data_IF_612412934581
#
_entry.id   IF_612412934581
#
_cell.length_a   1.000
_cell.length_b   1.000
_cell.length_c   1.000
_cell.angle_alpha   90.00
_cell.angle_beta   90.00
_cell.angle_gamma   90.00
#
_symmetry.space_group_name_H-M   'P 1'
#
loop_
_entity.id
_entity.type
_entity.pdbx_description
1 polymer ?
#
# COMPACT_ATOMS: atom_id res chain seq x y z
N UNK A 1 -5.84 47.02 7.66
CA UNK A 1 -5.55 48.05 8.27
C UNK A 1 -3.72 48.19 7.68
N UNK A 2 -3.76 49.21 6.53
CA UNK A 2 -2.62 50.09 6.36
C UNK A 2 -3.04 50.90 5.34
N UNK A 3 -3.55 51.85 5.46
CA UNK A 3 -4.19 53.18 4.27
C UNK A 3 -2.70 53.32 3.86
N UNK A 4 -2.43 53.96 2.31
CA UNK A 4 -1.86 55.37 2.00
C UNK A 4 -2.73 55.60 0.48
N UNK A 5 -3.17 56.77 0.86
CA UNK A 5 -3.23 57.68 0.52
C UNK A 5 -2.26 58.43 -0.52
N UNK A 6 -2.93 59.09 -1.50
CA UNK A 6 -2.65 60.27 -2.83
C UNK A 6 -1.79 60.77 -2.56
N UNK A 7 -1.26 62.12 -2.72
CA UNK A 7 -1.53 63.12 -3.09
C UNK A 7 -1.23 64.14 -4.46
N UNK A 8 -2.57 64.60 -5.34
CA UNK A 8 -3.34 66.05 -5.28
C UNK A 8 -2.29 66.86 -5.33
N UNK A 9 -2.10 67.71 -6.69
CA UNK A 9 -2.28 68.61 -6.88
C UNK A 9 -1.16 69.86 -6.91
N UNK A 10 -0.91 71.08 -7.60
CA UNK A 10 -1.33 72.26 -8.15
C UNK A 10 -0.21 72.66 -9.24
N UNK A 11 -0.49 73.39 -9.91
CA UNK A 11 -1.29 74.56 -10.33
C UNK A 11 -0.83 75.53 -10.31
N UNK A 12 -0.74 76.56 -11.15
CA UNK A 12 -0.30 78.26 -11.15
C UNK A 12 0.72 78.79 -12.00
N UNK A 13 0.55 79.48 -12.97
CA UNK A 13 0.09 80.62 -13.10
C UNK A 13 1.52 81.84 -13.78
N UNK A 14 1.15 82.33 -14.57
CA UNK A 14 1.51 83.77 -15.25
C UNK A 14 2.79 83.67 -16.40
N UNK A 15 1.80 84.09 -17.41
CA UNK A 15 1.57 85.32 -18.55
C UNK A 15 2.63 86.83 -17.99
N UNK A 16 2.81 87.34 -19.08
CA UNK A 16 2.73 87.93 -20.12
C UNK A 16 3.67 88.69 -20.95
N UNK A 17 3.76 89.19 -22.30
CA UNK A 17 3.76 90.52 -22.97
C UNK A 17 5.36 90.62 -23.55
N UNK A 18 5.75 90.93 -24.66
CA UNK A 18 5.31 92.00 -25.62
C UNK A 18 6.05 92.16 -26.75
N UNK A 19 5.73 92.29 -27.77
CA UNK A 19 5.90 93.37 -28.78
C UNK A 19 7.53 93.00 -29.53
N UNK A 20 7.81 92.99 -30.80
CA UNK A 20 7.13 93.63 -32.23
C UNK A 20 8.03 93.14 -33.34
N UNK A 21 7.01 93.20 -34.19
CA UNK A 21 7.47 94.29 -35.76
C UNK A 21 8.68 93.60 -36.31
N UNK A 22 8.79 93.49 -37.39
CA UNK A 22 9.29 93.21 -39.19
C UNK A 22 9.44 92.43 -40.01
N UNK A 23 8.70 92.39 -40.69
CA UNK A 23 8.16 92.45 -41.99
C UNK A 23 9.59 92.40 -43.15
N UNK A 24 9.22 91.65 -44.44
CA UNK A 24 10.04 91.67 -45.76
C UNK A 24 10.06 90.76 -46.00
N UNK A 25 9.38 89.71 -46.84
CA UNK A 25 9.50 89.02 -48.23
C UNK A 25 10.92 88.89 -48.77
N UNK A 26 10.74 87.28 -48.51
CA UNK A 26 11.32 87.17 -50.55
C UNK A 26 10.39 85.56 -50.50
N UNK A 27 9.81 86.29 -52.18
CA UNK A 27 9.38 84.40 -52.78
C UNK A 27 10.56 83.68 -52.90
N UNK A 28 10.61 82.08 -52.58
CA UNK A 28 11.53 81.66 -52.99
C UNK A 28 10.43 80.46 -53.54
N UNK A 29 10.16 79.93 -54.65
CA UNK A 29 9.32 78.66 -55.21
C UNK A 29 9.98 77.64 -54.93
N UNK A 30 9.55 76.56 -54.11
CA UNK A 30 10.24 75.61 -53.64
C UNK A 30 9.24 74.38 -53.83
N UNK A 31 9.43 73.91 -55.06
CA UNK A 31 8.46 72.67 -54.90
C UNK A 31 8.37 71.84 -53.82
N UNK A 32 6.54 71.42 -53.66
CA UNK A 32 6.34 70.54 -52.73
C UNK A 32 6.40 68.90 -52.73
N UNK A 33 7.50 68.45 -52.55
CA UNK A 33 7.85 67.24 -52.39
C UNK A 33 6.69 66.93 -51.18
N UNK A 34 5.81 66.59 -51.85
CA UNK A 34 5.18 65.41 -50.72
C UNK A 34 5.68 64.47 -50.58
N UNK A 35 5.93 64.33 -48.94
CA UNK A 35 6.64 63.52 -48.42
C UNK A 35 5.51 62.08 -48.51
N UNK A 36 5.46 61.57 -49.22
CA UNK A 36 4.60 60.34 -49.03
C UNK A 36 5.15 59.51 -47.92
N UNK A 37 4.84 59.81 -46.88
CA UNK A 37 4.97 59.20 -45.59
C UNK A 37 3.87 57.62 -45.69
N UNK A 38 4.67 57.24 -46.40
CA UNK A 38 3.94 55.95 -45.77
C UNK A 38 3.62 55.45 -44.43
N UNK A 39 2.48 55.04 -43.99
CA UNK A 39 1.98 54.85 -42.37
C UNK A 39 3.36 53.49 -42.17
N UNK A 40 3.64 54.33 -40.74
CA UNK A 40 4.52 53.66 -40.29
C UNK A 40 4.31 52.02 -40.02
N UNK A 41 5.05 51.01 -40.65
CA UNK A 41 4.57 49.59 -40.67
C UNK A 41 4.86 49.19 -39.37
N UNK A 42 3.82 48.62 -38.18
CA UNK A 42 3.78 48.35 -37.01
C UNK A 42 3.54 46.90 -36.90
N UNK A 43 4.43 46.11 -36.42
CA UNK A 43 4.46 44.38 -36.17
C UNK A 43 3.38 44.31 -35.37
N UNK A 44 2.60 43.56 -35.99
CA UNK A 44 1.45 42.84 -34.74
C UNK A 44 1.61 41.73 -34.95
N UNK A 45 1.16 41.03 -32.95
CA UNK A 45 1.26 39.51 -32.98
C UNK A 45 -0.61 39.49 -32.92
N UNK A 46 -0.87 38.15 -33.54
CA UNK A 46 -2.00 37.93 -33.03
C UNK A 46 -2.07 36.85 -32.10
N UNK A 47 -3.00 37.21 -31.07
CA UNK A 47 -3.03 36.07 -29.86
C UNK A 47 -4.12 35.08 -30.36
N UNK A 48 -3.54 34.00 -30.39
CA UNK A 48 -4.60 32.79 -30.31
C UNK A 48 -4.44 32.58 -28.69
N UNK A 49 -5.89 32.13 -28.45
CA UNK A 49 -6.55 31.66 -27.34
C UNK A 49 -6.07 30.29 -27.27
N UNK A 50 -4.99 29.90 -26.16
CA UNK A 50 -4.54 28.46 -26.29
C UNK A 50 -4.84 28.07 -24.78
N UNK A 51 -5.19 26.75 -24.69
CA UNK A 51 -5.16 26.18 -23.38
C UNK A 51 -3.21 26.14 -22.45
N UNK A 52 -3.30 26.53 -21.35
CA UNK A 52 -2.21 26.99 -20.70
C UNK A 52 -2.80 25.77 -19.72
N UNK A 53 -1.52 24.47 -19.26
CA UNK A 53 -1.98 23.89 -18.52
C UNK A 53 -1.50 24.45 -17.01
N UNK A 54 -2.27 24.19 -15.87
CA UNK A 54 -1.93 25.11 -14.59
C UNK A 54 -1.36 23.61 -13.88
N UNK A 55 -0.62 24.01 -13.42
CA UNK A 55 0.46 23.36 -12.36
C UNK A 55 0.24 23.67 -11.07
N UNK A 56 -0.20 22.43 -10.22
CA UNK A 56 0.00 23.30 -8.71
C UNK A 56 0.96 22.18 -8.11
N UNK A 57 1.89 22.59 -7.11
CA UNK A 57 2.91 22.28 -6.51
C UNK A 57 2.34 21.81 -5.10
N UNK A 58 2.26 21.02 -4.57
CA UNK A 58 1.65 20.43 -3.15
C UNK A 58 2.86 19.71 -2.74
N UNK A 59 3.01 19.88 -1.26
CA UNK A 59 4.08 19.29 -0.37
C UNK A 59 2.98 17.99 -0.01
N UNK A 60 3.54 16.53 -0.16
CA UNK A 60 3.37 15.48 -0.04
C UNK A 60 4.60 14.61 0.62
N UNK A 61 3.92 13.73 1.25
CA UNK A 61 4.55 12.22 2.12
C UNK A 61 4.52 11.35 1.15
N UNK A 62 5.19 10.49 1.14
CA UNK A 62 5.46 8.98 0.49
C UNK A 62 4.87 7.73 1.78
N UNK A 63 3.81 6.87 1.51
CA UNK A 63 3.27 6.11 2.19
C UNK A 63 3.55 4.74 1.13
N UNK A 64 3.92 3.63 2.19
CA UNK A 64 4.00 2.06 1.52
C UNK A 64 2.68 1.74 1.38
N UNK A 65 2.58 1.09 0.34
CA UNK A 65 1.08 0.46 -0.29
C UNK A 65 0.76 -0.65 0.18
N UNK A 66 1.03 -1.09 0.84
CA UNK A 66 0.68 -2.43 1.86
C UNK A 66 1.64 -2.53 2.86
N UNK A 67 2.15 -2.60 4.32
CA UNK A 67 2.74 -2.90 5.62
C UNK A 67 2.08 -3.97 6.21
N UNK A 68 3.39 -4.70 6.14
CA UNK A 68 2.71 -6.24 7.19
C UNK A 68 3.87 -6.61 8.09
N UNK A 69 2.95 -6.90 9.12
CA UNK A 69 3.76 -6.85 10.17
C UNK A 69 4.21 -8.77 10.39
N UNK A 70 5.69 -9.21 10.79
CA UNK A 70 5.77 -10.81 10.60
C UNK A 70 6.08 -11.05 12.37
N UNK A 71 4.71 -11.75 12.69
CA UNK A 71 4.91 -12.04 13.79
C UNK A 71 5.04 -13.83 14.14
N UNK A 72 5.39 -14.29 15.34
CA UNK A 72 5.48 -15.58 15.80
C UNK A 72 4.14 -15.88 16.00
N UNK A 73 3.74 -17.14 14.98
CA UNK A 73 2.17 -17.96 15.54
C UNK A 73 2.65 -18.76 16.49
N UNK A 74 3.77 -19.30 16.58
CA UNK A 74 4.66 -20.29 17.71
C UNK A 74 5.72 -20.16 18.34
N UNK A 75 5.57 -20.57 19.90
CA UNK A 75 6.73 -20.14 20.91
C UNK A 75 7.88 -20.79 20.69
N UNK A 76 9.46 -20.32 20.65
CA UNK A 76 10.53 -20.78 20.67
C UNK A 76 11.98 -19.88 20.73
N UNK A 77 13.02 -20.78 20.00
CA UNK A 77 13.83 -19.85 19.81
C UNK A 77 14.55 -19.91 18.21
N UNK A 78 14.77 -18.60 17.84
CA UNK A 78 15.00 -18.51 16.82
C UNK A 78 16.47 -19.03 15.96
N UNK A 79 16.06 -19.91 15.30
CA UNK A 79 17.43 -21.03 14.96
C UNK A 79 18.21 -20.12 13.62
N UNK A 80 17.26 -19.78 13.01
CA UNK A 80 17.97 -19.48 11.84
C UNK A 80 17.42 -17.85 11.33
N UNK A 81 17.72 -16.85 10.72
CA UNK A 81 17.31 -15.66 9.85
C UNK A 81 17.38 -15.85 8.31
N UNK A 82 16.75 -16.39 7.33
CA UNK A 82 16.91 -16.56 5.95
C UNK A 82 17.00 -15.39 5.26
N UNK A 83 16.95 -14.44 5.23
CA UNK A 83 17.17 -13.25 4.52
C UNK A 83 18.15 -11.90 4.76
N UNK A 84 18.04 -11.15 4.09
CA UNK A 84 19.13 -9.83 4.50
C UNK A 84 18.02 -8.73 4.85
N UNK A 85 18.14 -7.93 5.73
CA UNK A 85 17.89 -6.63 6.35
C UNK A 85 18.09 -5.75 5.15
N UNK A 86 16.85 -4.94 4.31
CA UNK A 86 16.67 -4.31 3.67
C UNK A 86 15.90 -4.31 2.18
N UNK A 87 16.43 -5.97 1.78
CA UNK A 87 16.24 -6.69 1.12
C UNK A 87 14.85 -6.84 0.31
N UNK A 88 14.23 -6.78 -1.02
CA UNK A 88 13.17 -7.40 -1.21
C UNK A 88 13.08 -8.97 -1.45
N UNK A 89 12.18 -9.53 -0.50
CA UNK A 89 11.45 -10.60 -0.31
C UNK A 89 10.45 -11.18 -1.04
N UNK A 90 9.90 -12.27 -1.29
CA UNK A 90 8.66 -12.54 -1.96
C UNK A 90 7.20 -13.10 -0.51
N UNK A 91 6.72 -13.09 -0.98
CA UNK A 91 5.74 -13.53 -0.21
C UNK A 91 5.53 -15.53 -0.60
N UNK A 92 5.78 -16.31 0.45
CA UNK A 92 5.88 -17.08 1.13
C UNK A 92 7.44 -17.90 1.27
N UNK A 93 7.84 -16.77 1.16
CA UNK A 93 9.70 -17.05 1.46
C UNK A 93 9.37 -17.37 2.93
N UNK A 94 10.54 -17.82 2.90
CA UNK A 94 10.91 -18.26 5.06
C UNK A 94 11.64 -17.32 4.88
N UNK A 95 11.24 -16.76 5.88
CA UNK A 95 12.53 -15.25 6.62
C UNK A 95 12.99 -15.93 7.98
N UNK A 96 11.89 -17.01 8.99
CA UNK A 96 12.87 -17.46 9.95
C UNK A 96 12.61 -18.92 10.50
N UNK A 97 13.74 -19.22 10.84
CA UNK A 97 13.73 -20.63 11.38
C UNK A 97 13.28 -21.05 13.09
N UNK A 98 11.97 -20.98 13.67
CA UNK A 98 11.92 -21.15 15.11
C UNK A 98 12.04 -22.60 15.00
N UNK A 99 12.82 -22.98 16.54
CA UNK A 99 13.39 -24.66 16.63
C UNK A 99 12.44 -25.16 16.87
N UNK A 100 12.24 -26.63 15.60
CA UNK A 100 11.37 -27.30 15.14
C UNK A 100 11.32 -28.61 16.13
N UNK A 101 12.58 -28.40 16.65
CA UNK A 101 12.21 -30.13 17.67
C UNK A 101 11.33 -30.84 18.69
N UNK A 102 10.75 -29.70 18.98
CA UNK A 102 9.94 -30.06 20.37
C UNK A 102 8.30 -30.52 19.49
N UNK A 103 8.24 -29.67 18.32
CA UNK A 103 7.29 -29.75 17.10
C UNK A 103 6.81 -30.94 16.89
N UNK A 104 8.08 -31.58 16.30
CA UNK A 104 8.62 -32.75 15.54
C UNK A 104 8.01 -33.45 16.69
N UNK A 105 8.38 -33.70 17.79
CA UNK A 105 8.15 -34.60 18.85
C UNK A 105 6.76 -34.80 18.80
N UNK A 106 6.41 -33.72 19.19
CA UNK A 106 4.65 -34.00 18.81
C UNK A 106 4.21 -34.29 17.94
N UNK A 107 4.47 -34.20 16.94
CA UNK A 107 4.08 -34.80 15.51
C UNK A 107 4.25 -36.27 15.48
N UNK A 108 5.48 -37.31 15.87
CA UNK A 108 5.78 -37.83 15.90
C UNK A 108 4.79 -38.93 16.81
N UNK A 109 3.92 -38.00 17.98
CA UNK A 109 3.59 -38.62 19.21
C UNK A 109 1.65 -38.95 18.62
N UNK A 110 1.79 -38.11 17.90
CA UNK A 110 0.24 -37.73 17.80
C UNK A 110 -0.05 -38.61 16.53
N UNK A 111 1.45 -38.78 15.71
CA UNK A 111 1.19 -40.41 14.61
C UNK A 111 1.13 -41.73 15.53
N UNK A 112 1.83 -41.68 16.73
CA UNK A 112 1.93 -42.73 17.03
C UNK A 112 0.58 -42.93 17.70
N UNK A 113 0.07 -42.30 18.06
CA UNK A 113 -1.45 -42.51 18.66
C UNK A 113 -2.69 -42.43 17.60
N UNK A 114 -2.50 -42.55 16.83
CA UNK A 114 -3.28 -42.46 15.46
C UNK A 114 -3.10 -44.10 15.44
N UNK A 115 -2.20 -44.56 14.79
CA UNK A 115 -1.73 -45.81 14.92
C UNK A 115 -2.70 -46.49 15.61
N UNK A 116 -2.53 -46.50 16.90
CA UNK A 116 -2.72 -47.15 17.84
C UNK A 116 -4.47 -46.86 17.64
N UNK A 117 -4.78 -45.83 17.60
CA UNK A 117 -6.59 -45.68 17.49
C UNK A 117 -6.81 -46.67 16.13
N UNK A 118 -6.15 -46.59 14.95
CA UNK A 118 -6.17 -46.88 14.00
C UNK A 118 -6.06 -49.04 13.92
N UNK A 119 -5.29 -49.32 14.93
CA UNK A 119 -5.04 -50.77 15.49
C UNK A 119 -6.74 -51.12 16.08
N UNK A 120 -6.98 -50.12 16.97
CA UNK A 120 -7.89 -50.26 17.91
C UNK A 120 -9.07 -50.72 17.11
N UNK A 121 -9.47 -49.64 16.26
CA UNK A 121 -10.63 -49.72 15.26
C UNK A 121 -10.63 -51.28 14.61
N UNK A 122 -9.52 -51.51 13.62
CA UNK A 122 -9.15 -52.72 13.33
C UNK A 122 -9.56 -54.10 14.14
N UNK A 123 -9.56 -54.17 15.21
CA UNK A 123 -9.63 -55.02 15.90
C UNK A 123 -11.25 -55.41 16.72
N UNK A 124 -11.69 -53.63 16.97
CA UNK A 124 -13.03 -53.65 17.25
C UNK A 124 -14.22 -54.14 15.57
N UNK A 125 -13.77 -53.73 14.58
CA UNK A 125 -14.73 -53.92 13.56
C UNK A 125 -14.50 -55.43 13.22
N UNK A 126 -13.04 -56.08 13.18
CA UNK A 126 -13.20 -57.34 12.93
C UNK A 126 -14.11 -58.67 14.17
N UNK A 127 -13.84 -57.86 15.28
CA UNK A 127 -14.91 -58.44 15.99
C UNK A 127 -16.61 -58.47 15.72
N UNK A 128 -16.86 -56.85 15.44
CA UNK A 128 -18.43 -56.63 14.96
C UNK A 128 -18.42 -57.44 13.60
N UNK A 129 -17.62 -57.63 12.60
CA UNK A 129 -17.63 -58.95 11.54
C UNK A 129 -18.03 -59.92 11.84
N UNK A 130 -16.85 -60.41 12.44
CA UNK A 130 -17.40 -61.85 12.77
C UNK A 130 -18.82 -62.42 13.87
N UNK A 131 -19.17 -61.33 14.62
CA UNK A 131 -20.10 -61.32 15.09
C UNK A 131 -21.40 -61.42 14.24
N UNK A 132 -21.34 -60.88 13.20
CA UNK A 132 -22.43 -60.41 11.84
C UNK A 132 -23.09 -61.62 11.59
N UNK A 133 -22.28 -62.74 11.19
CA UNK A 133 -23.13 -64.09 10.84
C UNK A 133 -23.69 -65.09 11.98
N UNK A 134 -22.80 -64.60 13.03
CA UNK A 134 -23.47 -65.31 14.53
C UNK A 134 -24.67 -65.05 14.91
N UNK A 135 -24.53 -63.94 14.82
CA UNK A 135 -26.06 -63.28 15.33
C UNK A 135 -27.30 -63.07 14.07
N UNK A 136 -26.91 -63.85 13.06
CA UNK A 136 -27.85 -63.99 11.51
C UNK A 136 -28.54 -65.67 11.62
N UNK A 137 -27.81 -66.32 12.85
CA UNK A 137 -27.84 -67.68 12.90
C UNK A 137 -28.48 -67.82 14.39
N UNK A 138 -28.62 -67.18 15.07
CA UNK A 138 -29.16 -66.59 16.74
C UNK A 138 -28.28 -67.62 17.27
N UNK A 139 -27.06 -67.75 16.87
CA UNK A 139 -25.87 -68.46 17.94
C UNK A 139 -24.98 -67.66 18.83
N UNK A 140 -25.57 -66.16 19.14
CA UNK A 140 -24.81 -65.23 19.90
C UNK A 140 -26.11 -64.27 20.40
N UNK A 141 -26.21 -63.91 20.98
CA UNK A 141 -27.32 -62.74 21.91
C UNK A 141 -26.86 -62.17 20.88
N UNK A 142 -28.50 -61.18 20.37
CA UNK A 142 -28.49 -59.95 19.45
C UNK A 142 -27.61 -58.23 20.47
N UNK A 143 -27.87 -58.88 21.76
CA UNK A 143 -26.76 -57.47 22.60
C UNK A 143 -25.74 -57.71 22.11
N UNK A 144 -24.58 -59.02 22.24
CA UNK A 144 -23.72 -58.96 22.10
C UNK A 144 -22.67 -58.46 20.74
N UNK A 145 -24.04 -58.65 19.33
CA UNK A 145 -23.76 -57.89 18.55
C UNK A 145 -23.58 -56.54 18.25
N UNK A 146 -24.74 -55.78 19.09
CA UNK A 146 -24.78 -54.42 19.06
C UNK A 146 -23.72 -53.77 19.36
N UNK A 147 -23.57 -54.11 20.77
CA UNK A 147 -22.51 -53.92 21.45
C UNK A 147 -20.90 -53.82 21.07
N UNK A 148 -20.85 -54.97 19.87
CA UNK A 148 -20.03 -54.96 19.14
C UNK A 148 -19.71 -53.97 17.86
N UNK A 149 -20.84 -53.76 17.44
CA UNK A 149 -21.11 -52.71 16.26
C UNK A 149 -20.87 -51.07 17.39
N UNK A 150 -21.31 -51.06 17.98
CA UNK A 150 -21.16 -50.09 18.74
C UNK A 150 -19.43 -49.12 19.45
N UNK A 151 -18.99 -50.52 19.99
CA UNK A 151 -17.66 -50.75 19.83
C UNK A 151 -17.01 -50.27 18.63
N UNK A 152 -17.53 -50.85 17.69
CA UNK A 152 -16.23 -50.49 16.52
C UNK A 152 -16.85 -48.52 15.79
N UNK A 153 -17.94 -48.84 16.01
CA UNK A 153 -18.10 -47.09 16.07
C UNK A 153 -17.62 -46.07 16.73
N UNK A 154 -17.39 -46.73 17.80
CA UNK A 154 -16.38 -45.67 19.20
C UNK A 154 -15.00 -45.53 18.70
N UNK A 155 -14.43 -46.64 18.12
CA UNK A 155 -13.08 -47.18 18.30
C UNK A 155 -12.98 -46.12 16.50
N UNK A 156 -14.00 -46.24 15.64
CA UNK A 156 -14.06 -45.19 14.11
C UNK A 156 -13.93 -43.56 14.68
N UNK A 157 -14.73 -43.50 15.55
CA UNK A 157 -14.73 -41.99 16.01
C UNK A 157 -12.94 -41.82 16.71
N UNK A 158 -12.63 -42.69 17.66
CA UNK A 158 -11.42 -42.07 18.27
C UNK A 158 -10.09 -42.05 17.09
N UNK A 159 -10.30 -43.31 16.10
CA UNK A 159 -9.30 -42.42 14.99
C UNK A 159 -9.74 -41.27 14.18
N UNK A 160 -10.91 -40.56 13.79
CA UNK A 160 -10.73 -39.19 13.53
C UNK A 160 -10.34 -38.34 14.35
N UNK A 161 -10.30 -38.37 15.77
CA UNK A 161 -10.00 -37.84 17.09
C UNK A 161 -8.36 -37.74 16.60
N UNK A 162 -8.22 -38.84 16.72
CA UNK A 162 -6.35 -38.66 17.15
C UNK A 162 -5.59 -38.40 15.34
N UNK A 163 -6.74 -38.07 14.50
CA UNK A 163 -6.12 -37.36 13.24
C UNK A 163 -6.69 -35.92 13.17
N UNK A 164 -7.21 -35.51 13.63
CA UNK A 164 -7.53 -34.43 13.98
C UNK A 164 -6.37 -33.57 14.86
N UNK A 165 -5.56 -34.06 16.05
CA UNK A 165 -5.01 -33.95 17.00
C UNK A 165 -3.15 -34.17 16.40
N UNK A 166 -3.13 -35.26 14.97
CA UNK A 166 -2.11 -35.15 13.95
C UNK A 166 -2.21 -33.80 13.54
N UNK A 167 -2.99 -33.56 12.75
CA UNK A 167 -3.09 -32.78 11.89
C UNK A 167 -2.97 -31.44 12.80
N UNK A 168 -3.36 -30.79 13.63
CA UNK A 168 -2.77 -29.88 14.64
C UNK A 168 -1.32 -29.73 15.17
N UNK A 169 -1.03 -30.96 15.66
CA UNK A 169 0.44 -30.93 15.43
C UNK A 169 1.54 -30.56 14.45
N UNK A 170 1.08 -30.84 13.19
CA UNK A 170 1.68 -30.27 11.56
C UNK A 170 1.48 -29.15 11.35
N UNK A 171 0.29 -28.59 12.14
CA UNK A 171 0.20 -27.23 11.69
C UNK A 171 1.39 -26.46 12.65
N UNK A 172 1.05 -26.88 13.85
CA UNK A 172 2.00 -26.55 14.96
C UNK A 172 3.44 -26.24 14.15
N UNK A 173 3.90 -27.24 13.57
CA UNK A 173 5.25 -27.61 12.73
C UNK A 173 5.72 -26.74 11.72
N UNK A 174 4.11 -26.63 10.90
CA UNK A 174 4.75 -25.98 9.94
C UNK A 174 4.94 -24.23 10.73
N UNK A 175 4.15 -23.93 11.51
CA UNK A 175 4.23 -22.24 11.93
C UNK A 175 6.15 -22.02 12.18
N UNK A 176 6.75 -23.12 12.77
CA UNK A 176 7.86 -23.09 13.03
C UNK A 176 8.98 -22.32 12.21
N UNK A 177 8.50 -22.63 10.84
CA UNK A 177 8.98 -21.68 9.26
C UNK A 177 8.21 -20.37 9.76
N UNK A 178 8.47 -19.04 9.63
CA UNK A 178 7.96 -17.97 9.55
C UNK A 178 8.26 -17.25 8.39
N UNK A 179 7.02 -17.17 7.40
CA UNK A 179 7.43 -17.56 5.80
C UNK A 179 7.16 -15.74 5.79
N UNK A 180 7.12 -15.09 4.34
CA UNK A 180 6.72 -13.14 4.09
C UNK A 180 5.43 -13.41 3.99
N UNK A 181 4.28 -12.78 4.55
CA UNK A 181 2.72 -12.40 4.19
C UNK A 181 2.72 -12.14 2.65
N UNK A 182 3.65 -11.03 2.39
CA UNK A 182 3.41 -9.67 1.11
C UNK A 182 4.91 -10.13 0.60
N UNK A 183 4.99 -9.83 -0.44
CA UNK A 183 6.04 -9.34 -1.55
C UNK A 183 6.75 -7.75 -1.05
N UNK A 184 7.59 -7.70 -0.85
CA UNK A 184 8.10 -6.17 -0.18
C UNK A 184 9.63 -6.23 -0.03
N UNK A 185 9.69 -4.62 0.23
CA UNK A 185 10.96 -4.67 0.96
C UNK A 185 10.86 -5.07 2.56
N UNK A 186 12.08 -6.03 3.25
CA UNK A 186 12.17 -6.10 4.75
C UNK A 186 12.91 -5.10 5.20
N UNK A 187 12.22 -4.95 6.74
CA UNK A 187 12.76 -3.65 7.40
C UNK A 187 14.23 -4.80 8.08
N UNK A 188 14.89 -4.04 9.30
CA UNK A 188 15.52 -4.27 10.40
C UNK A 188 14.81 -5.93 10.78
N UNK A 189 15.73 -6.45 11.70
CA UNK A 189 14.78 -8.04 12.43
C UNK A 189 14.87 -7.18 13.70
N UNK A 190 13.86 -7.71 14.24
CA UNK A 190 14.21 -6.77 15.63
C UNK A 190 14.89 -7.86 17.19
N UNK A 191 14.39 -9.18 16.50
CA UNK A 191 15.46 -10.51 17.32
C UNK A 191 16.39 -10.96 16.65
N UNK A 192 17.12 -11.05 17.74
CA UNK A 192 18.53 -11.90 16.73
C UNK A 192 18.17 -13.29 17.07
N UNK A 193 19.02 -13.97 16.00
CA UNK A 193 19.29 -15.79 16.29
C UNK A 193 19.41 -15.89 17.91
N UNK A 194 18.46 -17.18 18.73
CA UNK A 194 19.22 -17.56 19.38
C UNK A 194 17.97 -16.95 20.88
N UNK A 195 17.69 -15.48 20.02
CA UNK A 195 16.17 -14.78 20.87
C UNK A 195 15.08 -15.62 21.05
N UNK A 196 14.43 -15.72 21.84
CA UNK A 196 13.12 -16.32 22.68
C UNK A 196 12.05 -15.48 22.15
N UNK A 197 11.14 -16.07 21.28
CA UNK A 197 10.07 -15.18 20.97
C UNK A 197 8.70 -16.50 21.04
N UNK A 198 7.65 -15.59 21.52
CA UNK A 198 6.25 -16.48 22.08
C UNK A 198 5.18 -16.12 20.92
N UNK A 199 4.46 -16.67 20.80
CA UNK A 199 3.16 -16.75 19.86
C UNK A 199 2.16 -15.63 20.74
N UNK A 200 2.01 -14.64 19.76
CA UNK A 200 1.03 -13.57 20.13
C UNK A 200 1.71 -12.30 20.90
N UNK A 201 2.98 -12.34 21.18
CA UNK A 201 3.90 -10.98 21.21
C UNK A 201 3.95 -9.96 20.87
N UNK A 202 3.71 -9.13 21.36
CA UNK A 202 3.58 -7.57 20.73
C UNK A 202 4.43 -7.04 20.09
N UNK A 203 5.67 -7.14 20.12
CA UNK A 203 6.66 -6.97 18.91
C UNK A 203 6.44 -7.92 17.88
N UNK A 204 6.66 -7.80 16.59
CA UNK A 204 6.73 -8.21 15.56
C UNK A 204 8.36 -8.38 15.27
N UNK A 205 8.50 -9.83 14.84
CA UNK A 205 9.97 -9.90 14.14
C UNK A 205 10.90 -8.97 13.51
N UNK A 206 9.89 -8.59 12.53
CA UNK A 206 10.44 -7.38 11.45
C UNK A 206 9.24 -7.10 10.66
N UNK A 207 9.21 -6.00 9.51
CA UNK A 207 8.23 -5.24 8.95
C UNK A 207 8.35 -6.06 7.51
N UNK A 208 7.18 -6.33 6.64
CA UNK A 208 7.68 -5.57 4.96
C UNK A 208 6.99 -4.79 4.70
N UNK A 209 7.50 -4.16 3.80
CA UNK A 209 6.30 -2.74 2.82
C UNK A 209 6.41 -3.05 1.74
N UNK A 210 5.24 -3.27 0.98
CA UNK A 210 5.43 -2.50 -0.53
C UNK A 210 5.58 -1.56 -0.87
N UNK A 211 6.42 -0.97 -1.63
CA UNK A 211 6.66 0.07 -2.46
C UNK A 211 6.77 0.77 -3.38
N UNK A 212 6.44 -0.33 -4.42
CA UNK A 212 5.77 -0.28 -5.96
C UNK A 212 4.23 -1.26 -5.95
N UNK A 213 3.26 -0.67 -5.72
CA UNK A 213 2.86 1.36 -5.99
C UNK A 213 3.41 1.40 -4.79
N UNK A 214 3.31 2.80 -4.71
CA UNK A 214 3.43 3.75 -3.93
C UNK A 214 2.39 4.58 -3.32
N UNK A 215 1.85 4.93 -2.07
CA UNK A 215 1.10 5.87 -1.95
C UNK A 215 1.58 7.64 -1.98
N UNK A 216 1.15 8.35 -2.26
CA UNK A 216 1.26 9.63 -1.93
C UNK A 216 0.11 10.47 -1.03
N UNK A 217 0.68 10.83 -0.07
CA UNK A 217 -0.23 11.88 0.80
C UNK A 217 -0.26 13.35 0.29
N UNK A 218 -1.49 13.66 -0.09
CA UNK A 218 -0.84 15.36 0.07
C UNK A 218 -1.98 15.77 0.47
N UNK A 219 -1.37 16.81 1.22
CA UNK A 219 -2.01 17.99 1.98
C UNK A 219 -2.41 19.34 1.13
N UNK A 220 -3.85 19.49 0.75
CA UNK A 220 -4.21 20.68 0.75
C UNK A 220 -5.14 21.52 1.67
N UNK A 221 -5.42 22.67 1.18
CA UNK A 221 -6.34 23.32 1.92
C UNK A 221 -7.76 23.18 1.86
N UNK A 222 -8.81 23.00 2.76
CA UNK A 222 -9.84 23.07 2.12
C UNK A 222 -10.72 24.10 1.23
N UNK A 223 -10.28 25.23 1.42
CA UNK A 223 -10.47 26.39 0.74
C UNK A 223 -10.08 26.36 -0.76
N UNK A 224 -8.60 25.39 -1.08
CA UNK A 224 -7.94 25.69 -2.43
C UNK A 224 -8.77 24.34 -3.03
N UNK A 225 -9.26 23.52 -2.71
CA UNK A 225 -9.93 22.37 -3.18
C UNK A 225 -11.28 22.84 -3.45
N UNK A 226 -12.04 23.93 -2.90
CA UNK A 226 -13.57 24.26 -3.17
C UNK A 226 -13.14 25.56 -3.92
N UNK A 227 -12.26 26.44 -4.42
CA UNK A 227 -11.96 27.21 -5.24
C UNK A 227 -12.03 26.43 -6.39
N UNK A 228 -11.06 25.27 -6.61
CA UNK A 228 -10.81 24.54 -7.97
C UNK A 228 -11.89 23.42 -8.38
N UNK A 229 -12.80 23.38 -7.32
CA UNK A 229 -14.72 22.64 -7.77
C UNK A 229 -15.22 24.25 -8.22
N UNK A 230 -14.91 25.15 -7.83
CA UNK A 230 -15.82 25.78 -8.31
C UNK A 230 -15.52 26.52 -9.63
N UNK A 231 -14.11 26.42 -9.90
CA UNK A 231 -13.93 26.71 -11.59
C UNK A 231 -13.80 25.26 -12.75
N UNK A 232 -13.97 24.33 -12.03
CA UNK A 232 -14.61 23.25 -12.68
C UNK A 232 -16.01 23.56 -13.18
N UNK A 233 -16.61 23.87 -12.58
CA UNK A 233 -18.25 23.90 -12.30
C UNK A 233 -18.21 25.50 -13.20
N UNK A 234 -17.63 26.07 -13.03
CA UNK A 234 -17.93 27.48 -14.04
C UNK A 234 -17.71 27.46 -15.44
N UNK A 235 -16.71 26.36 -15.62
CA UNK A 235 -16.17 25.94 -16.97
C UNK A 235 -15.00 26.83 -17.39
N UNK A 236 -14.25 27.55 -15.81
CA UNK A 236 -13.11 28.65 -15.86
C UNK A 236 -12.06 27.34 -16.41
N UNK A 237 -11.67 26.21 -15.81
CA UNK A 237 -10.89 25.36 -16.39
C UNK A 237 -11.22 24.20 -16.37
N UNK A 238 -10.70 23.50 -17.59
CA UNK A 238 -11.16 22.04 -18.45
C UNK A 238 -10.15 20.96 -17.55
N UNK A 239 -11.15 20.11 -16.81
CA UNK A 239 -10.20 18.95 -16.36
C UNK A 239 -9.35 18.24 -17.70
N UNK A 240 -7.99 17.98 -17.21
CA UNK A 240 -7.00 17.40 -18.30
C UNK A 240 -5.88 16.35 -17.28
N UNK A 241 -4.99 15.97 -17.56
CA UNK A 241 -4.49 15.01 -17.25
C UNK A 241 -4.23 14.91 -15.24
N UNK A 242 -4.58 14.04 -14.88
CA UNK A 242 -4.16 13.82 -13.53
C UNK A 242 -3.04 12.76 -13.06
N UNK A 243 -2.32 13.18 -14.33
CA UNK A 243 -0.85 12.70 -13.79
C UNK A 243 -0.04 13.65 -12.81
N UNK A 244 0.68 12.65 -11.97
CA UNK A 244 1.20 13.55 -10.81
C UNK A 244 2.57 13.17 -11.11
N UNK A 245 3.64 14.08 -11.02
CA UNK A 245 5.22 14.48 -10.61
C UNK A 245 5.26 14.27 -10.00
N UNK A 246 6.82 13.51 -9.33
CA UNK A 246 7.33 13.58 -7.99
C UNK A 246 8.27 14.38 -8.22
N UNK A 247 8.54 15.53 -7.17
CA UNK A 247 10.26 15.60 -7.45
C UNK A 247 10.35 15.38 -6.09
N UNK A 248 11.91 15.53 -5.75
CA UNK A 248 12.44 15.30 -4.37
C UNK A 248 12.75 16.51 -3.85
N UNK A 249 13.47 16.81 -2.86
CA UNK A 249 13.87 17.56 -1.81
C UNK A 249 15.00 17.93 -2.64
N UNK A 250 15.56 17.48 -3.20
CA UNK A 250 16.99 17.83 -4.29
C UNK A 250 16.83 18.09 -5.60
N UNK A 251 15.29 18.72 -5.65
CA UNK A 251 14.63 18.71 -7.49
C UNK A 251 15.20 17.72 -8.23
N UNK A 252 15.44 17.02 -7.74
CA UNK A 252 15.65 15.40 -8.75
C UNK A 252 13.80 14.64 -8.76
N UNK A 253 13.50 14.07 -9.76
CA UNK A 253 12.52 13.47 -10.40
C UNK A 253 12.70 11.82 -9.73
N UNK A 254 11.14 11.88 -9.35
CA UNK A 254 11.39 10.43 -8.33
C UNK A 254 11.25 9.30 -9.93
N UNK A 255 12.01 8.27 -9.88
CA UNK A 255 12.14 7.39 -11.19
C UNK A 255 10.79 6.62 -10.91
#
# INVERSE_FOLDING_TARGET
>A
MVSVSSPRDRAVRHIPWLMALSALAACSDGKDGARDTAPPEVGYVTLKQENVPLYVELAGRTAAYETSEVRPQVSGLIKARLFTEGSIVRAGQTLYQIDPSLYRAAVDQAQANLANAQASREAAQARADRFRPLAQMEAIAKQDYTDAVASARQAAAGVAQTRASLETARINLQFTRVPAPITGRIGRSLFTTGALVSAGQADPLTTIQRLDPIYVDIQQSSADLLALRRSLSTGDSVPSSTAVKLELEDGSDYP
#
